data_IF_168881774621
#
_entry.id   IF_168881774621
#
_cell.length_a   1.000
_cell.length_b   1.000
_cell.length_c   1.000
_cell.angle_alpha   90.00
_cell.angle_beta   90.00
_cell.angle_gamma   90.00
#
_symmetry.space_group_name_H-M   'P 1'
#
loop_
_entity.id
_entity.type
_entity.pdbx_description
1 polymer ?
#
# COMPACT_ATOMS: atom_id res chain seq x y z
N UNK A 1 -13.33 -9.58 21.74
CA UNK A 1 -13.22 -9.92 20.64
C UNK A 1 -12.14 -10.88 20.52
N UNK A 2 -12.10 -12.11 20.25
CA UNK A 2 -11.26 -13.23 20.27
C UNK A 2 -11.17 -14.28 18.91
N UNK A 3 -9.95 -13.89 18.24
CA UNK A 3 -9.81 -14.60 17.00
C UNK A 3 -9.07 -15.74 17.11
N UNK A 4 -9.46 -16.17 16.52
CA UNK A 4 -9.04 -17.90 16.28
C UNK A 4 -7.83 -17.81 15.13
N UNK A 5 -7.00 -18.46 15.15
CA UNK A 5 -5.97 -18.91 13.61
C UNK A 5 -5.53 -20.57 13.99
N UNK A 6 -6.45 -20.77 12.88
CA UNK A 6 -5.45 -21.97 12.74
C UNK A 6 -4.31 -22.29 11.28
N UNK A 7 -2.98 -22.26 12.45
CA UNK A 7 -1.75 -22.59 11.96
C UNK A 7 -0.99 -23.70 11.56
N UNK A 8 -0.48 -24.27 10.91
CA UNK A 8 0.67 -25.20 10.84
C UNK A 8 1.70 -25.12 11.40
N UNK A 9 1.89 -26.75 11.81
CA UNK A 9 3.09 -26.40 12.66
C UNK A 9 4.56 -25.43 12.36
N UNK A 10 4.60 -25.51 11.01
CA UNK A 10 5.87 -25.00 10.58
C UNK A 10 5.36 -23.28 10.41
N UNK A 11 4.34 -22.69 10.59
CA UNK A 11 4.10 -21.53 10.81
C UNK A 11 4.20 -21.04 12.29
N UNK A 12 3.58 -22.31 12.84
CA UNK A 12 3.52 -21.97 14.57
C UNK A 12 5.04 -21.84 15.02
N UNK A 13 6.19 -22.62 14.35
CA UNK A 13 7.37 -22.31 14.54
C UNK A 13 7.94 -21.39 14.06
N UNK A 14 7.94 -21.02 12.88
CA UNK A 14 8.02 -19.53 12.37
C UNK A 14 7.95 -18.44 13.13
N UNK A 15 6.69 -18.06 13.51
CA UNK A 15 5.94 -17.17 14.26
C UNK A 15 6.54 -17.26 15.74
N UNK A 16 7.25 -18.19 16.45
CA UNK A 16 7.03 -18.39 17.62
C UNK A 16 9.00 -17.72 17.66
N UNK A 17 9.74 -18.06 16.50
CA UNK A 17 11.71 -17.87 16.55
C UNK A 17 11.43 -16.61 15.87
N UNK A 18 10.19 -15.51 15.30
CA UNK A 18 9.76 -14.06 14.78
C UNK A 18 9.57 -13.80 16.42
N UNK A 19 8.73 -13.88 17.08
CA UNK A 19 8.75 -13.27 18.48
C UNK A 19 9.66 -13.26 19.51
N UNK A 20 10.62 -14.08 19.90
CA UNK A 20 11.53 -14.35 20.04
C UNK A 20 12.53 -13.34 19.52
N UNK A 21 12.93 -13.26 18.81
CA UNK A 21 13.72 -12.41 18.24
C UNK A 21 13.78 -11.03 18.26
N UNK A 22 12.06 -10.31 18.59
CA UNK A 22 12.03 -9.40 18.72
C UNK A 22 11.60 -9.67 19.86
N UNK A 23 11.79 -9.92 20.95
CA UNK A 23 11.52 -9.95 22.50
C UNK A 23 9.77 -9.34 22.50
N UNK A 24 9.22 -9.86 22.10
CA UNK A 24 7.46 -9.80 21.91
C UNK A 24 7.21 -11.35 22.17
N UNK A 25 5.82 -11.07 23.05
CA UNK A 25 4.85 -12.12 22.66
C UNK A 25 4.13 -12.50 21.30
N UNK A 26 3.43 -13.62 21.23
CA UNK A 26 2.85 -14.02 19.94
C UNK A 26 1.87 -13.03 19.62
N UNK A 27 0.89 -12.72 20.73
CA UNK A 27 -0.43 -11.78 20.43
C UNK A 27 0.05 -10.48 20.10
N UNK A 28 1.04 -10.00 20.53
CA UNK A 28 1.78 -8.66 20.57
C UNK A 28 2.05 -8.65 19.11
N UNK A 29 2.98 -9.07 18.98
CA UNK A 29 3.59 -9.62 17.37
C UNK A 29 2.36 -9.66 16.24
N UNK A 30 1.91 -10.20 16.49
CA UNK A 30 0.34 -10.42 15.37
C UNK A 30 -0.42 -9.51 15.55
N UNK A 31 -0.79 -8.59 16.47
CA UNK A 31 -1.56 -7.77 16.97
C UNK A 31 -0.69 -6.50 15.91
N UNK A 32 0.41 -6.05 16.19
CA UNK A 32 1.03 -4.90 15.53
C UNK A 32 1.24 -5.06 13.94
N UNK A 33 1.35 -6.09 13.42
CA UNK A 33 1.37 -7.24 12.69
C UNK A 33 -0.03 -6.56 11.84
N UNK A 34 -1.19 -7.04 12.37
CA UNK A 34 -2.38 -6.82 11.79
C UNK A 34 -2.29 -5.49 11.65
N UNK A 35 -2.13 -4.82 12.75
CA UNK A 35 -2.33 -3.07 12.77
C UNK A 35 -1.28 -2.44 11.80
N UNK A 36 -0.03 -2.83 11.50
CA UNK A 36 1.05 -2.89 10.29
C UNK A 36 -0.11 -2.59 8.93
N UNK A 37 -0.68 -3.89 8.85
CA UNK A 37 -1.04 -4.19 7.19
C UNK A 37 -2.67 -3.78 7.43
N UNK A 38 -3.24 -3.45 8.46
CA UNK A 38 -4.67 -2.71 8.53
C UNK A 38 -4.65 -1.34 7.97
N UNK A 39 -3.15 -0.73 8.65
CA UNK A 39 -2.74 0.53 8.56
C UNK A 39 -2.65 1.02 7.04
N UNK A 40 -2.51 -0.25 5.68
CA UNK A 40 -2.62 0.20 4.37
C UNK A 40 -3.84 0.84 4.61
N UNK A 41 -3.55 2.47 4.51
CA UNK A 41 -4.13 3.14 3.14
C UNK A 41 -5.73 3.40 4.02
N UNK A 42 -5.95 3.52 4.97
CA UNK A 42 -7.52 3.85 5.38
C UNK A 42 -6.85 5.75 5.53
N UNK A 43 -7.35 6.25 4.56
CA UNK A 43 -7.30 7.81 4.80
C UNK A 43 -8.28 7.92 5.56
N UNK A 44 -9.01 8.91 6.13
CA UNK A 44 -9.78 9.87 6.50
C UNK A 44 -11.13 10.06 5.65
N UNK A 45 -12.16 9.55 5.64
CA UNK A 45 -13.25 10.03 4.92
C UNK A 45 -13.04 10.74 3.75
N UNK A 46 -12.74 11.95 4.88
CA UNK A 46 -12.16 13.43 3.47
C UNK A 46 -11.33 12.94 3.28
N UNK A 47 -10.28 12.48 3.72
CA UNK A 47 -9.32 12.93 2.39
C UNK A 47 -9.39 11.18 1.84
N UNK A 48 -9.73 10.43 1.80
CA UNK A 48 -10.50 9.31 0.96
C UNK A 48 -11.14 10.06 -0.66
N UNK A 49 -12.08 10.96 0.34
CA UNK A 49 -13.18 11.50 -0.98
C UNK A 49 -12.00 12.53 -2.05
N UNK A 50 -11.74 13.60 -1.01
CA UNK A 50 -10.55 14.43 -1.76
C UNK A 50 -9.20 13.50 -2.98
N UNK A 51 -9.20 12.51 -2.92
CA UNK A 51 -8.11 11.08 -3.86
C UNK A 51 -8.75 10.87 -4.58
N UNK A 52 -10.28 10.55 -4.72
CA UNK A 52 -11.25 10.17 -5.32
C UNK A 52 -11.68 10.88 -6.08
N UNK A 53 -11.43 12.34 -6.55
CA UNK A 53 -12.14 13.76 -7.04
C UNK A 53 -10.62 13.81 -7.58
N UNK A 54 -9.43 14.38 -6.75
CA UNK A 54 -8.33 14.44 -7.09
C UNK A 54 -7.94 13.68 -8.66
N UNK A 55 -8.06 11.73 -8.12
CA UNK A 55 -7.84 10.95 -9.20
C UNK A 55 -9.04 11.22 -10.08
N UNK A 56 -10.36 11.24 -10.13
CA UNK A 56 -11.34 11.06 -10.86
C UNK A 56 -10.97 11.58 -12.71
N UNK A 57 -10.08 12.31 -12.78
CA UNK A 57 -9.79 12.11 -14.56
C UNK A 57 -9.11 11.50 -14.58
N UNK A 58 -8.15 10.40 -14.21
CA UNK A 58 -7.53 8.97 -14.59
C UNK A 58 -8.48 8.42 -14.79
N UNK A 59 -8.31 7.54 -15.95
CA UNK A 59 -9.36 5.99 -16.31
C UNK A 59 -8.23 5.37 -15.35
N UNK A 60 -9.54 3.95 -14.39
CA UNK A 60 -8.87 3.25 -14.03
C UNK A 60 -8.21 2.04 -14.00
N UNK A 61 -7.39 2.05 -15.77
CA UNK A 61 -6.36 1.07 -16.27
C UNK A 61 -5.28 2.28 -16.10
N UNK A 62 -5.30 3.41 -16.56
CA UNK A 62 -3.91 4.35 -16.00
C UNK A 62 -3.66 4.85 -14.56
N UNK A 63 -5.09 4.52 -13.90
CA UNK A 63 -4.64 4.97 -12.15
C UNK A 63 -3.53 3.57 -11.74
N UNK A 64 -4.36 2.39 -12.31
CA UNK A 64 -3.39 0.87 -11.83
C UNK A 64 -2.20 1.28 -12.21
N UNK A 65 -1.99 1.40 -13.74
CA UNK A 65 -0.06 1.72 -14.34
C UNK A 65 0.45 2.65 -13.85
N UNK A 66 0.10 3.65 -13.13
CA UNK A 66 0.87 4.87 -12.31
C UNK A 66 1.14 3.94 -10.89
N UNK A 67 -0.14 3.84 -10.31
CA UNK A 67 0.42 2.89 -9.01
C UNK A 67 1.59 1.98 -8.90
N UNK A 68 1.29 1.06 -10.49
CA UNK A 68 2.32 0.22 -10.50
C UNK A 68 3.64 0.45 -10.53
N UNK A 69 4.11 1.88 -11.39
CA UNK A 69 5.06 2.42 -11.61
C UNK A 69 5.52 3.21 -10.28
N UNK A 70 4.66 3.65 -9.48
CA UNK A 70 5.49 4.24 -8.17
C UNK A 70 5.64 3.05 -7.17
N UNK A 71 5.19 2.02 -7.01
CA UNK A 71 5.95 0.70 -6.72
C UNK A 71 6.59 0.42 -6.70
N UNK A 72 7.20 0.28 -8.56
CA UNK A 72 8.64 -0.20 -8.83
C UNK A 72 9.39 1.10 -8.43
N UNK A 73 9.16 1.86 -8.82
CA UNK A 73 10.12 3.56 -8.42
C UNK A 73 10.48 3.05 -7.12
N UNK A 74 9.81 2.99 -6.39
CA UNK A 74 10.44 2.50 -4.33
C UNK A 74 10.93 1.25 -4.42
N UNK A 75 11.03 0.38 -5.01
CA UNK A 75 11.97 -0.96 -4.82
C UNK A 75 13.61 -1.17 -6.01
N UNK A 76 13.05 0.23 -7.40
CA UNK A 76 14.09 -0.03 -8.40
C UNK A 76 14.30 1.37 -9.36
N UNK A 77 15.00 1.43 -9.70
CA UNK A 77 15.47 2.40 -10.79
C UNK A 77 14.34 2.29 -11.63
N UNK A 78 13.73 3.40 -12.31
CA UNK A 78 12.88 3.38 -13.66
C UNK A 78 13.58 3.28 -14.61
N UNK A 79 13.06 2.62 -16.03
CA UNK A 79 13.79 3.01 -17.29
C UNK A 79 13.46 4.16 -17.74
N UNK A 80 13.80 4.91 -18.79
CA UNK A 80 13.37 5.70 -19.11
C UNK A 80 12.39 6.22 -19.80
N UNK A 81 11.73 4.68 -20.21
CA UNK A 81 10.31 5.18 -21.11
C UNK A 81 9.06 5.09 -19.79
N UNK A 82 9.26 3.88 -18.52
CA UNK A 82 8.32 3.94 -17.39
C UNK A 82 8.35 5.04 -17.25
N UNK A 83 9.85 5.94 -16.64
CA UNK A 83 9.34 7.22 -16.30
C UNK A 83 9.01 8.15 -16.78
N UNK A 84 9.13 8.00 -18.54
CA UNK A 84 8.07 9.11 -19.12
C UNK A 84 6.91 8.82 -19.37
N UNK A 85 6.41 7.43 -18.79
CA UNK A 85 5.37 7.27 -18.51
C UNK A 85 4.42 7.62 -17.40
N UNK A 86 5.40 7.62 -16.33
CA UNK A 86 4.74 8.40 -14.98
C UNK A 86 4.94 9.23 -14.97
N UNK A 87 5.48 10.28 -15.62
CA UNK A 87 5.36 11.77 -15.78
C UNK A 87 4.16 11.95 -16.59
N UNK A 88 3.82 11.54 -17.46
CA UNK A 88 2.64 12.03 -18.35
C UNK A 88 1.18 11.73 -17.83
N UNK A 89 1.35 10.55 -17.25
CA UNK A 89 0.22 9.98 -15.75
C UNK A 89 -0.40 11.32 -14.77
N UNK A 90 0.98 11.89 -14.17
CA UNK A 90 1.19 12.58 -13.13
C UNK A 90 0.58 14.17 -13.31
N UNK A 91 0.98 14.22 -14.88
CA UNK A 91 0.79 15.68 -15.17
C UNK A 91 -0.77 15.85 -16.18
N UNK A 92 -1.69 14.73 -16.39
CA UNK A 92 -2.72 14.40 -16.55
C UNK A 92 -3.49 14.76 -15.69
N UNK A 93 -2.76 14.11 -14.66
CA UNK A 93 -4.00 14.45 -13.47
C UNK A 93 -3.95 15.67 -12.76
N UNK A 94 -2.87 16.63 -12.68
CA UNK A 94 -2.10 18.36 -12.25
C UNK A 94 -2.96 18.58 -13.48
N UNK A 95 -2.85 18.64 -14.43
CA UNK A 95 -3.42 19.50 -15.58
C UNK A 95 -5.09 19.73 -15.51
N UNK A 96 -5.59 18.54 -15.10
CA UNK A 96 -7.00 18.48 -14.73
C UNK A 96 -7.52 19.33 -14.10
N UNK A 97 -6.64 18.80 -12.32
CA UNK A 97 -6.94 19.26 -11.24
C UNK A 97 -6.87 20.98 -11.30
N UNK A 98 -5.62 21.55 -11.65
CA UNK A 98 -5.56 23.11 -11.74
C UNK A 98 -6.58 24.26 -12.74
N UNK A 99 -7.20 23.10 -13.48
CA UNK A 99 -8.64 23.70 -14.38
C UNK A 99 -9.85 23.72 -13.44
N UNK A 100 -9.78 23.10 -12.47
CA UNK A 100 -10.79 23.00 -11.76
C UNK A 100 -10.98 23.79 -10.35
#
# INVERSE_FOLDING_TARGET
MTITLELTPDMEAQLSRVAQMQDKGIPTLLMETAQRHLRSDVLPETDAELLKIINAPLAPEARRERDILLVVQKQSELSTAERATLCTLIDAVELTNARR
#
